data_IF_544789540459
#
_entry.id   IF_544789540459
#
_cell.length_a   1.000
_cell.length_b   1.000
_cell.length_c   1.000
_cell.angle_alpha   90.00
_cell.angle_beta   90.00
_cell.angle_gamma   90.00
#
_symmetry.space_group_name_H-M   'P 1'
#
loop_
_entity.id
_entity.type
_entity.pdbx_description
1 polymer ?
#
# COMPACT_ATOMS: atom_id res chain seq x y z
N UNK A 1 9.11 10.19 -8.78
CA UNK A 1 8.49 9.44 -8.12
C UNK A 1 8.59 9.11 -7.13
N UNK A 2 9.63 8.72 -6.51
CA UNK A 2 9.83 8.05 -4.94
C UNK A 2 10.67 9.11 -4.27
N UNK A 3 11.23 10.13 -4.56
CA UNK A 3 12.03 11.53 -4.24
C UNK A 3 12.65 10.87 -3.12
N UNK A 4 13.76 9.72 -3.27
CA UNK A 4 14.42 8.73 -2.18
C UNK A 4 13.70 8.32 -1.19
N UNK A 5 12.89 7.76 -1.27
CA UNK A 5 12.12 6.94 -0.48
C UNK A 5 12.12 5.84 -1.04
N UNK A 6 12.84 4.91 -0.23
CA UNK A 6 12.80 3.35 -1.05
C UNK A 6 11.64 2.61 -1.10
N UNK A 7 10.66 2.52 0.10
CA UNK A 7 9.81 1.67 -0.21
C UNK A 7 8.51 2.29 -1.26
N UNK A 8 8.07 3.77 -1.69
CA UNK A 8 7.68 4.46 -2.47
C UNK A 8 8.58 3.81 -4.03
N UNK A 9 9.80 3.88 -3.92
CA UNK A 9 10.79 3.69 -4.99
C UNK A 9 10.12 1.67 -5.77
N UNK A 10 10.20 1.04 -4.08
CA UNK A 10 9.90 -0.60 -4.93
C UNK A 10 8.51 -0.99 -4.91
N UNK A 11 7.29 0.04 -4.21
CA UNK A 11 5.65 0.25 -4.98
C UNK A 11 5.65 0.70 -6.80
N UNK A 12 6.51 1.66 -6.85
CA UNK A 12 6.11 2.33 -8.40
C UNK A 12 7.09 1.58 -9.13
N UNK A 13 8.11 1.03 -8.99
CA UNK A 13 9.33 0.50 -10.23
C UNK A 13 7.80 -0.68 -11.05
N UNK A 14 7.26 -1.61 -9.98
CA UNK A 14 6.54 -2.76 -10.35
C UNK A 14 4.90 -2.58 -10.66
N UNK A 15 4.72 -1.38 -10.39
CA UNK A 15 3.58 -0.60 -10.67
C UNK A 15 2.94 -0.33 -12.04
N UNK A 16 4.57 0.96 -12.52
CA UNK A 16 4.88 1.03 -13.89
C UNK A 16 4.46 0.54 -14.91
N UNK A 17 5.07 -0.67 -14.34
CA UNK A 17 5.54 -1.82 -15.24
C UNK A 17 4.43 -3.08 -15.51
N UNK A 18 3.73 -3.14 -14.61
CA UNK A 18 2.45 -3.52 -14.67
C UNK A 18 1.10 -3.00 -15.48
N UNK A 19 1.13 -3.43 -16.63
CA UNK A 19 0.34 -2.83 -17.34
C UNK A 19 -1.54 -3.26 -17.01
N UNK A 20 -2.13 -2.48 -16.88
CA UNK A 20 -3.71 -2.60 -17.29
C UNK A 20 -4.19 -2.84 -18.50
N UNK A 21 -5.00 -4.52 -18.38
CA UNK A 21 -5.31 -4.55 -19.99
C UNK A 21 -6.59 -4.02 -20.47
N UNK A 22 -7.32 -3.66 -19.67
CA UNK A 22 -8.62 -3.04 -20.24
C UNK A 22 -8.47 -1.38 -20.07
N UNK A 23 -9.48 -0.83 -21.04
CA UNK A 23 -9.94 0.78 -20.73
C UNK A 23 -10.55 0.86 -19.70
N UNK A 24 -11.50 0.49 -19.00
CA UNK A 24 -11.85 0.46 -17.45
C UNK A 24 -11.17 0.73 -16.77
N UNK A 25 -10.76 -0.61 -16.36
CA UNK A 25 -9.46 -0.33 -15.15
C UNK A 25 -8.19 0.91 -15.46
N UNK A 26 -7.65 1.08 -16.60
CA UNK A 26 -7.09 1.94 -16.70
C UNK A 26 -8.07 3.02 -15.93
N UNK A 27 -9.11 3.73 -16.43
CA UNK A 27 -9.71 4.62 -15.60
C UNK A 27 -10.30 4.80 -14.50
N UNK A 28 -10.79 3.59 -13.81
CA UNK A 28 -10.67 3.15 -12.76
C UNK A 28 -9.36 4.23 -11.78
N UNK A 29 -8.10 3.89 -12.52
CA UNK A 29 -7.37 3.98 -11.64
C UNK A 29 -6.94 5.92 -11.47
N UNK A 30 -6.99 6.31 -12.74
CA UNK A 30 -7.15 7.28 -13.56
C UNK A 30 -7.57 8.59 -12.49
N UNK A 31 -8.98 7.76 -11.79
CA UNK A 31 -10.05 8.59 -11.17
C UNK A 31 -9.56 8.59 -9.83
N UNK A 32 -9.23 7.42 -9.34
CA UNK A 32 -8.42 7.85 -8.13
C UNK A 32 -7.36 8.65 -7.84
N UNK A 33 -6.49 8.31 -8.92
CA UNK A 33 -4.88 9.58 -8.98
C UNK A 33 -5.66 11.44 -9.21
N UNK A 34 -6.94 11.57 -10.00
CA UNK A 34 -7.12 12.65 -9.89
C UNK A 34 -7.81 13.46 -8.85
N UNK A 35 -8.30 12.00 -8.09
CA UNK A 35 -8.64 12.80 -6.26
C UNK A 35 -7.51 12.97 -6.10
N UNK A 36 -6.83 12.27 -5.43
CA UNK A 36 -5.69 12.66 -5.18
C UNK A 36 -4.67 13.90 -5.73
N UNK A 37 -4.76 13.78 -6.83
CA UNK A 37 -3.75 15.51 -7.27
C UNK A 37 -4.81 16.79 -7.24
N UNK A 38 -6.03 16.47 -6.86
CA UNK A 38 -7.06 17.59 -6.64
C UNK A 38 -7.06 18.01 -5.19
N UNK A 39 -6.99 16.89 -4.53
CA UNK A 39 -7.02 17.11 -3.03
C UNK A 39 -5.40 16.13 -1.89
N UNK A 40 -4.28 16.87 -2.65
CA UNK A 40 -3.01 15.71 -2.31
C UNK A 40 -2.59 16.44 -0.75
N UNK A 41 -2.84 17.01 -0.30
CA UNK A 41 -2.86 17.30 1.23
C UNK A 41 -3.04 16.28 1.75
N UNK A 42 -4.76 15.97 1.38
CA UNK A 42 -5.62 14.86 1.87
C UNK A 42 -4.96 13.55 1.46
N UNK A 43 -4.50 13.02 0.42
CA UNK A 43 -4.05 12.21 0.39
C UNK A 43 -3.14 11.32 1.15
N UNK A 44 -1.90 12.66 1.41
CA UNK A 44 -0.36 12.57 2.00
C UNK A 44 -1.34 12.28 3.63
N UNK A 45 -1.99 13.18 3.99
CA UNK A 45 -2.47 12.56 5.28
C UNK A 45 -2.81 11.53 5.72
N UNK A 46 -3.51 10.91 4.48
CA UNK A 46 -4.05 9.24 4.48
C UNK A 46 -3.04 8.54 4.94
N UNK A 47 -2.18 8.84 3.85
CA UNK A 47 -1.08 7.99 3.46
C UNK A 47 0.07 7.79 4.71
N UNK A 48 -0.24 9.16 5.72
CA UNK A 48 0.73 9.28 6.76
C UNK A 48 0.30 8.27 7.56
N UNK A 49 -0.81 8.16 7.59
CA UNK A 49 -1.43 6.93 8.89
C UNK A 49 -0.83 6.05 8.94
N UNK A 50 -0.78 4.57 8.08
CA UNK A 50 -0.09 3.41 7.65
C UNK A 50 1.48 3.84 8.19
N UNK A 51 2.06 5.18 7.85
CA UNK A 51 3.10 5.16 7.51
C UNK A 51 3.90 5.48 9.41
N UNK A 52 2.97 6.14 9.92
CA UNK A 52 3.61 6.32 11.67
C UNK A 52 2.57 5.66 11.78
N UNK A 53 2.23 4.25 11.77
CA UNK A 53 2.04 3.08 12.74
C UNK A 53 3.33 2.04 12.60
N UNK A 54 4.27 1.81 11.49
CA UNK A 54 4.98 1.50 10.92
C UNK A 54 5.75 1.62 11.54
N UNK A 55 6.37 3.34 11.85
CA UNK A 55 7.58 3.77 12.72
C UNK A 55 7.07 3.53 13.81
N UNK A 56 5.99 3.62 14.56
CA UNK A 56 6.18 3.46 15.92
C UNK A 56 5.72 1.73 15.93
N UNK A 57 5.34 0.66 15.79
CA UNK A 57 5.66 -0.52 15.50
C UNK A 57 7.20 -0.89 15.72
N UNK A 58 8.00 0.00 14.62
CA UNK A 58 9.50 -0.71 14.84
C UNK A 58 10.11 -0.10 15.71
N UNK A 59 9.68 1.05 16.45
CA UNK A 59 10.03 1.67 17.54
C UNK A 59 9.45 0.66 18.93
N UNK A 60 8.61 0.02 18.66
CA UNK A 60 8.36 -0.93 19.85
C UNK A 60 8.69 -2.39 19.88
N UNK A 61 8.97 -2.51 18.99
CA UNK A 61 9.16 -4.27 18.44
C UNK A 61 10.70 -3.96 18.80
N UNK A 62 11.69 -3.71 18.35
CA UNK A 62 13.09 -3.28 18.54
C UNK A 62 13.01 -3.60 20.43
N UNK A 63 12.19 -3.32 21.00
CA UNK A 63 12.22 -3.52 22.75
C UNK A 63 11.45 -4.87 23.11
N UNK A 64 10.80 -5.56 22.41
CA UNK A 64 10.23 -6.88 22.48
C UNK A 64 10.99 -7.79 21.82
N UNK A 65 12.08 -7.78 21.21
CA UNK A 65 12.62 -8.74 20.56
C UNK A 65 14.12 -9.57 21.20
N UNK A 66 13.50 -10.99 21.49
CA UNK A 66 13.82 -11.79 22.49
C UNK A 66 13.23 -12.33 23.81
N UNK A 67 12.27 -11.98 23.87
CA UNK A 67 11.20 -12.78 25.41
C UNK A 67 10.01 -13.18 25.09
N UNK A 68 10.37 -14.22 25.79
CA UNK A 68 9.00 -16.04 25.68
C UNK A 68 8.15 -15.56 25.18
N UNK A 69 7.60 -16.67 24.11
CA UNK A 69 6.36 -16.40 23.55
C UNK A 69 5.28 -17.49 24.82
N UNK A 70 4.64 -16.48 26.05
CA UNK A 70 3.85 -16.88 26.91
C UNK A 70 2.62 -16.10 26.53
N UNK A 71 1.48 -16.92 26.37
CA UNK A 71 0.17 -16.03 26.57
C UNK A 71 0.06 -14.68 27.05
N UNK A 72 0.57 -14.23 28.09
CA UNK A 72 0.20 -13.09 28.29
C UNK A 72 1.51 -12.01 28.35
N UNK A 73 2.54 -12.16 27.74
CA UNK A 73 2.95 -11.47 26.63
C UNK A 73 2.60 -11.38 25.20
N UNK A 74 2.41 -12.45 24.70
CA UNK A 74 1.79 -12.14 23.43
C UNK A 74 0.66 -11.09 23.64
N UNK A 75 -0.36 -11.17 24.35
CA UNK A 75 -1.29 -10.79 25.25
C UNK A 75 -0.92 -9.22 25.38
N UNK A 76 -0.07 -8.84 25.62
CA UNK A 76 0.42 -7.33 26.48
C UNK A 76 0.92 -6.79 24.93
N UNK A 77 1.63 -7.47 24.24
CA UNK A 77 2.29 -6.74 22.83
C UNK A 77 0.84 -6.60 21.95
N UNK A 78 0.08 -7.62 21.84
CA UNK A 78 -0.90 -7.45 20.93
C UNK A 78 -2.03 -6.16 21.43
N UNK A 79 -2.34 -6.27 22.34
CA UNK A 79 -2.79 -5.07 23.28
C UNK A 79 -2.13 -3.38 23.08
N UNK A 80 -0.84 -3.69 23.03
CA UNK A 80 -0.37 -2.10 22.75
C UNK A 80 0.12 -1.97 21.12
N UNK A 81 -0.17 -2.49 20.51
CA UNK A 81 -0.74 -2.39 18.59
C UNK A 81 -1.83 -2.00 18.52
N UNK A 82 -2.76 -2.93 19.05
CA UNK A 82 -4.25 -2.33 19.37
C UNK A 82 -4.63 -0.50 19.58
N UNK A 83 -4.38 -0.44 21.01
CA UNK A 83 -4.05 0.72 21.44
C UNK A 83 -3.57 1.73 20.62
N UNK A 84 -2.44 1.55 20.21
CA UNK A 84 -1.28 2.25 19.04
C UNK A 84 -2.43 2.68 18.01
N UNK A 85 -3.28 1.41 17.58
CA UNK A 85 -3.67 1.75 16.05
C UNK A 85 -5.15 2.47 16.20
N UNK A 86 -5.81 2.18 17.59
CA UNK A 86 -7.37 2.82 17.54
C UNK A 86 -7.29 4.67 17.69
N UNK A 87 -5.71 5.38 17.89
CA UNK A 87 -5.77 6.62 17.73
C UNK A 87 -5.02 6.88 16.31
N UNK A 88 -4.65 5.74 15.34
CA UNK A 88 -4.77 6.16 13.93
C UNK A 88 -5.84 5.65 13.33
N UNK A 89 -6.97 4.84 13.55
CA UNK A 89 -8.12 4.45 13.04
C UNK A 89 -9.18 6.00 13.08
N UNK A 90 -9.07 6.46 14.22
CA UNK A 90 -9.89 7.65 14.86
C UNK A 90 -9.60 8.62 13.93
N UNK A 91 -8.06 8.70 13.37
CA UNK A 91 -7.93 10.13 12.54
C UNK A 91 -8.33 9.67 11.30
N UNK A 92 -7.73 8.61 10.70
CA UNK A 92 -8.79 7.79 9.47
C UNK A 92 -10.26 8.05 9.11
N UNK A 93 -10.67 7.82 10.57
CA UNK A 93 -12.53 8.03 10.30
C UNK A 93 -12.58 9.42 10.40
N UNK A 94 -11.74 10.13 11.26
CA UNK A 94 -12.22 12.09 11.02
C UNK A 94 -11.88 12.59 9.63
N UNK A 95 -10.75 11.96 8.96
CA UNK A 95 -10.66 12.36 7.56
C UNK A 95 -11.74 12.06 6.54
N UNK A 96 -11.81 10.87 6.53
CA UNK A 96 -13.58 10.28 6.24
C UNK A 96 -14.49 11.07 6.46
N UNK A 97 -14.57 11.32 7.51
CA UNK A 97 -16.09 12.48 7.79
C UNK A 97 -15.79 13.84 7.46
N UNK A 98 -14.82 14.28 7.37
CA UNK A 98 -14.44 16.02 6.96
C UNK A 98 -14.37 16.18 5.30
N UNK A 99 -14.05 15.25 4.57
CA UNK A 99 -13.61 14.82 3.33
C UNK A 99 -13.85 14.40 2.33
N UNK A 100 -14.84 13.04 2.63
CA UNK A 100 -15.53 12.14 2.16
C UNK A 100 -16.31 12.73 0.60
N UNK A 101 -16.79 14.09 1.04
CA UNK A 101 -17.69 14.57 -0.03
C UNK A 101 -17.04 15.14 -1.06
N UNK A 102 -15.68 15.61 -0.85
CA UNK A 102 -14.55 16.05 -1.66
C UNK A 102 -14.31 15.22 -2.93
N UNK A 103 -14.33 13.82 -2.32
CA UNK A 103 -13.78 12.73 -3.22
C UNK A 103 -14.96 11.84 -4.35
N UNK A 104 -14.33 12.03 -5.75
CA UNK A 104 -15.39 11.62 -7.02
C UNK A 104 -15.42 10.07 -7.09
N UNK A 105 -14.22 9.70 -7.08
CA UNK A 105 -13.65 8.89 -7.37
C UNK A 105 -14.50 7.46 -6.81
N UNK A 106 -15.68 6.90 -7.37
CA UNK A 106 -15.92 5.26 -7.02
C UNK A 106 -14.58 4.60 -5.79
N UNK A 107 -13.56 4.16 -6.32
CA UNK A 107 -12.09 4.07 -5.11
C UNK A 107 -12.04 4.88 -3.77
N UNK A 108 -12.47 6.06 -3.77
CA UNK A 108 -12.19 6.77 -2.70
C UNK A 108 -13.58 6.90 -1.92
N UNK A 109 -14.95 6.96 -2.98
CA UNK A 109 -16.53 6.96 -2.12
C UNK A 109 -16.36 5.80 -1.28
N UNK A 110 -16.26 4.43 -1.95
CA UNK A 110 -15.98 3.56 -1.42
C UNK A 110 -15.41 2.90 -0.17
N UNK A 111 -14.32 3.64 0.04
CA UNK A 111 -13.33 3.98 0.94
C UNK A 111 -13.20 4.42 2.20
N UNK A 112 -14.27 5.98 1.87
CA UNK A 112 -14.30 6.36 3.16
C UNK A 112 -16.15 5.96 3.58
N UNK A 113 -16.76 5.43 2.35
CA UNK A 113 -18.02 4.75 3.17
C UNK A 113 -17.76 3.90 3.85
N UNK A 114 -16.82 2.64 3.76
CA UNK A 114 -16.03 1.52 4.43
C UNK A 114 -15.83 2.23 5.26
N UNK A 115 -14.96 3.19 5.77
CA UNK A 115 -14.78 3.67 7.26
C UNK A 115 -15.32 4.41 8.02
N UNK A 116 -16.16 5.01 7.08
CA UNK A 116 -17.48 5.70 7.95
C UNK A 116 -18.62 4.71 9.03
N UNK A 117 -18.82 3.39 8.19
CA UNK A 117 -19.08 2.57 8.21
C UNK A 117 -18.53 1.20 9.37
N UNK A 118 -17.67 1.11 9.33
CA UNK A 118 -16.92 0.09 10.16
C UNK A 118 -16.04 0.69 11.72
N UNK A 119 -16.20 2.18 11.58
CA UNK A 119 -15.34 2.61 12.70
C UNK A 119 -16.24 3.32 12.91
N UNK A 120 -17.24 3.39 13.77
CA UNK A 120 -18.48 4.33 14.11
C UNK A 120 -18.17 4.47 15.55
N UNK A 121 -18.60 5.64 16.61
CA UNK A 121 -17.93 6.10 18.00
C UNK A 121 -18.34 4.58 18.56
N UNK A 122 -19.87 3.78 18.36
CA UNK A 122 -19.93 3.03 19.48
C UNK A 122 -19.00 1.89 19.27
N UNK A 123 -18.68 1.51 18.05
CA UNK A 123 -17.36 0.33 17.90
C UNK A 123 -16.30 0.56 18.49
N UNK A 124 -15.55 1.98 18.87
CA UNK A 124 -14.26 3.10 18.51
C UNK A 124 -14.40 2.93 20.37
N UNK A 125 -15.49 3.30 20.85
CA UNK A 125 -15.32 3.26 22.65
C UNK A 125 -15.46 1.36 22.78
N UNK A 126 -16.35 0.51 22.73
CA UNK A 126 -16.62 -0.74 22.47
C UNK A 126 -15.19 -1.29 22.93
N UNK A 127 -14.29 -1.37 21.97
CA UNK A 127 -12.82 -1.74 21.83
C UNK A 127 -11.95 -0.64 22.87
N UNK A 128 -12.20 -0.08 22.78
CA UNK A 128 -11.38 1.08 24.08
C UNK A 128 -11.61 0.52 25.56
N UNK A 129 -12.90 0.03 25.88
CA UNK A 129 -12.91 -0.54 26.81
C UNK A 129 -12.42 -1.70 26.77
N UNK A 130 -12.49 -2.72 26.20
CA UNK A 130 -11.54 -4.00 26.11
C UNK A 130 -10.43 -3.36 26.31
N UNK A 131 -9.67 -3.02 25.34
CA UNK A 131 -8.36 -2.78 25.86
C UNK A 131 -7.76 -2.18 27.23
N UNK A 132 -8.58 -1.28 27.81
CA UNK A 132 -8.31 -1.04 28.90
C UNK A 132 -8.79 -2.08 30.13
N UNK A 133 -10.07 -3.41 29.74
CA UNK A 133 -10.29 -4.23 30.88
C UNK A 133 -9.12 -5.14 30.46
N UNK A 134 -8.03 -6.07 29.56
CA UNK A 134 -7.21 -6.24 29.29
C UNK A 134 -5.52 -6.00 29.99
N UNK A 135 -6.02 -4.80 30.29
CA UNK A 135 -4.43 -4.36 31.26
C UNK A 135 -4.63 -5.05 33.04
N UNK A 136 -5.29 -5.67 33.15
CA UNK A 136 -6.06 -6.40 34.39
C UNK A 136 -5.32 -5.81 35.36
N UNK A 137 -4.97 -4.72 35.67
CA UNK A 137 -5.20 -3.40 37.02
C UNK A 137 -4.99 -4.22 38.31
N UNK A 138 -6.77 -5.13 38.19
CA UNK A 138 -7.09 -5.47 39.46
C UNK A 138 -7.18 -7.10 39.71
N UNK A 139 -5.84 -7.42 38.62
CA UNK A 139 -5.79 -8.93 38.66
C UNK A 139 -6.39 -9.77 37.30
N UNK A 140 -6.21 -10.55 38.00
CA UNK A 140 -7.26 -11.73 36.48
C UNK A 140 -7.69 -12.61 37.08
N UNK A 141 -9.19 -12.52 37.08
CA UNK A 141 -10.43 -13.43 37.23
C UNK A 141 -10.21 -15.09 36.44
N UNK A 142 -9.89 -15.85 36.69
CA UNK A 142 -10.01 -17.33 36.03
C UNK A 142 -11.04 -17.92 36.79
N UNK A 143 -11.54 -18.88 36.09
CA UNK A 143 -12.25 -20.14 36.69
C UNK A 143 -11.74 -21.53 35.77
N UNK A 144 -11.70 -22.63 36.86
CA UNK A 144 -11.34 -24.07 36.34
C UNK A 144 -12.34 -24.87 37.10
N UNK A 145 -11.61 -25.70 35.76
CA UNK A 145 -12.61 -27.21 36.56
C UNK A 145 -11.87 -28.22 37.35
N UNK A 146 -12.85 -29.52 38.34
CA UNK A 146 -11.26 -30.38 38.65
C UNK A 146 -11.74 -31.49 36.85
N UNK A 147 -10.28 -32.15 36.73
CA UNK A 147 -10.08 -33.00 35.66
C UNK A 147 -9.49 -34.32 36.03
N UNK A 148 -8.63 -34.84 35.03
CA UNK A 148 -8.84 -36.14 35.74
C UNK A 148 -7.96 -36.03 36.90
N UNK A 149 -7.53 -36.72 38.11
CA UNK A 149 -6.80 -36.80 39.19
C UNK A 149 -6.70 -35.65 40.15
N UNK A 150 -7.87 -34.88 39.99
CA UNK A 150 -8.07 -33.92 40.90
C UNK A 150 -7.01 -32.44 40.49
N UNK A 151 -6.73 -32.96 39.22
CA UNK A 151 -6.05 -31.53 38.41
C UNK A 151 -6.35 -30.37 38.07
N UNK A 152 -6.69 -29.02 38.06
CA UNK A 152 -7.02 -27.97 37.22
C UNK A 152 -7.58 -28.42 35.40
N UNK A 153 -8.42 -28.27 35.34
CA UNK A 153 -8.79 -28.45 34.00
C UNK A 153 -9.50 -27.02 33.16
N UNK A 154 -9.75 -27.06 32.44
CA UNK A 154 -11.02 -26.11 31.96
C UNK A 154 -10.37 -24.79 32.30
N UNK A 155 -9.06 -23.93 31.78
CA UNK A 155 -9.39 -22.67 32.54
C UNK A 155 -9.70 -21.41 31.54
N UNK A 156 -10.46 -20.69 32.45
CA UNK A 156 -11.44 -19.64 31.70
C UNK A 156 -11.25 -18.56 31.92
N UNK A 157 -10.75 -17.13 31.54
CA UNK A 157 -10.70 -15.84 31.60
C UNK A 157 -12.01 -15.30 31.87
N UNK A 158 -12.76 -14.69 32.94
CA UNK A 158 -14.08 -14.47 33.43
C UNK A 158 -14.04 -12.98 33.56
N UNK A 159 -15.09 -11.94 32.96
CA UNK A 159 -15.13 -10.70 33.49
C UNK A 159 -14.93 -10.22 35.00
N UNK A 160 -14.22 -9.77 35.86
CA UNK A 160 -14.23 -9.47 36.99
C UNK A 160 -16.06 -8.90 37.13
N UNK A 161 -16.90 -9.65 38.27
CA UNK A 161 -17.64 -8.62 38.89
C UNK A 161 -17.33 -7.33 38.71
N UNK A 162 -18.00 -6.30 38.01
CA UNK A 162 -18.14 -4.93 38.13
C UNK A 162 -19.38 -5.12 39.49
N UNK A 163 -19.87 -5.43 41.02
CA UNK A 163 -20.58 -5.54 42.02
C UNK A 163 -20.90 -3.35 41.87
N UNK A 164 -21.81 -3.36 41.14
CA UNK A 164 -22.08 -1.43 41.19
C UNK A 164 -22.67 -0.93 42.00
N UNK A 165 -22.25 -1.96 43.30
CA UNK A 165 -22.58 -1.69 44.77
C UNK A 165 -21.55 -0.39 45.56
N UNK A 166 -22.35 0.40 45.84
CA UNK A 166 -21.53 1.50 46.51
C UNK A 166 -20.76 0.89 47.49
N UNK A 167 -19.58 1.28 47.88
CA UNK A 167 -19.06 1.04 48.75
C UNK A 167 -19.17 0.70 50.46
N UNK A 168 -19.94 1.46 50.54
CA UNK A 168 -21.27 0.89 52.22
C UNK A 168 -21.64 -0.40 52.18
N UNK A 169 -22.22 -0.37 50.69
CA UNK A 169 -22.81 -1.99 50.55
C UNK A 169 -21.68 -2.83 50.82
N UNK A 170 -20.57 -2.58 50.27
CA UNK A 170 -19.58 -3.86 50.21
C UNK A 170 -19.47 -4.02 51.58
N UNK A 171 -19.45 -3.22 52.65
CA UNK A 171 -18.91 -2.90 53.98
C UNK A 171 -19.78 -3.82 54.69
N UNK A 172 -21.10 -3.79 54.45
CA UNK A 172 -22.33 -4.41 55.00
C UNK A 172 -22.92 -6.03 54.42
N UNK A 173 -22.53 -6.32 53.39
CA UNK A 173 -22.75 -7.58 53.05
C UNK A 173 -21.76 -8.56 53.36
N UNK A 174 -22.34 -9.56 54.78
CA UNK A 174 -21.36 -10.68 54.80
C UNK A 174 -21.18 -11.17 53.64
N UNK A 175 -19.67 -11.01 53.51
CA UNK A 175 -19.03 -11.67 52.33
C UNK A 175 -19.05 -13.52 52.51
N UNK A 176 -18.98 -13.88 51.51
CA UNK A 176 -19.02 -15.01 50.98
C UNK A 176 -17.93 -15.69 52.08
N UNK A 177 -17.94 -17.11 52.48
CA UNK A 177 -16.12 -17.41 52.66
C UNK A 177 -15.46 -17.66 51.29
N UNK A 178 -14.71 -16.37 51.12
CA UNK A 178 -13.77 -16.21 50.32
C UNK A 178 -12.14 -17.05 50.98
N UNK A 179 -11.84 -18.63 50.53
CA UNK A 179 -10.77 -18.68 50.49
C UNK A 179 -9.93 -17.98 49.84
N UNK A 180 -8.61 -18.12 51.03
CA UNK A 180 -7.78 -16.80 50.08
C UNK A 180 -6.37 -17.46 50.61
N UNK A 181 -5.40 -17.30 49.14
CA UNK A 181 -4.17 -17.77 49.87
C UNK A 181 -3.10 -16.72 49.28
N UNK A 182 -1.69 -16.56 50.21
CA UNK A 182 -1.53 -15.46 49.89
C UNK A 182 0.10 -16.14 49.12
N UNK A 183 0.64 -15.93 48.78
CA UNK A 183 1.89 -16.77 48.46
C UNK A 183 3.53 -15.33 48.74
N UNK A 184 4.04 -15.82 49.38
CA UNK A 184 5.03 -15.25 50.14
C UNK A 184 6.34 -14.37 49.10
N UNK A 185 6.10 -13.16 49.28
CA UNK A 185 7.56 -12.43 47.81
C UNK A 185 8.70 -13.57 47.70
N UNK A 186 9.35 -14.28 48.89
CA UNK A 186 10.08 -15.32 48.60
C UNK A 186 10.25 -16.12 47.64
N UNK A 187 8.91 -17.01 47.68
CA UNK A 187 8.75 -18.32 47.20
C UNK A 187 8.01 -18.23 45.76
N UNK A 188 9.51 -18.56 45.07
CA UNK A 188 9.70 -18.62 43.39
C UNK A 188 8.64 -19.46 42.89
N UNK A 189 8.25 -20.59 43.50
CA UNK A 189 7.86 -22.11 42.96
C UNK A 189 6.21 -21.56 42.74
N UNK A 190 5.71 -21.49 43.98
CA UNK A 190 4.12 -20.47 44.12
C UNK A 190 4.15 -19.51 42.96
N UNK A 191 5.20 -18.55 43.18
CA UNK A 191 5.01 -17.66 42.12
C UNK A 191 5.01 -17.94 40.68
N UNK A 192 6.08 -18.68 40.32
CA UNK A 192 5.56 -19.67 39.23
C UNK A 192 4.53 -20.63 38.42
N UNK A 193 4.00 -21.68 39.96
CA UNK A 193 3.05 -22.22 39.73
C UNK A 193 1.93 -21.43 39.21
N UNK A 194 1.43 -20.25 40.40
CA UNK A 194 0.47 -18.95 39.86
C UNK A 194 0.43 -18.69 38.59
N UNK A 195 1.86 -18.46 38.18
CA UNK A 195 1.92 -17.86 37.11
C UNK A 195 2.13 -18.47 35.48
N UNK A 196 1.68 -20.05 35.44
CA UNK A 196 1.39 -21.11 35.10
C UNK A 196 -0.55 -20.88 34.79
N UNK A 197 -1.05 -21.13 35.56
CA UNK A 197 -2.49 -21.30 35.87
C UNK A 197 -3.14 -19.83 35.09
N UNK A 198 -1.94 -18.80 35.65
CA UNK A 198 -2.60 -17.45 34.56
C UNK A 198 -2.27 -17.45 33.08
N UNK A 199 -1.18 -18.25 32.78
CA UNK A 199 -1.00 -18.09 31.20
C UNK A 199 -2.31 -18.95 30.73
N UNK A 200 -2.20 -20.28 31.04
CA UNK A 200 -3.31 -21.37 30.77
C UNK A 200 -4.48 -20.18 30.09
N UNK A 201 -5.14 -19.91 31.55
CA UNK A 201 -6.48 -18.66 31.56
C UNK A 201 -6.41 -17.96 30.16
N UNK A 202 -5.46 -17.46 30.25
CA UNK A 202 -5.15 -16.13 29.16
C UNK A 202 -5.16 -16.71 27.99
N UNK A 203 -4.99 -17.88 27.47
CA UNK A 203 -4.71 -18.10 25.71
C UNK A 203 -5.22 -17.79 24.89
N UNK A 204 -7.06 -18.38 25.51
CA UNK A 204 -7.69 -18.20 24.00
C UNK A 204 -7.85 -16.46 24.20
N UNK A 205 -7.63 -15.63 25.27
CA UNK A 205 -8.05 -13.93 24.81
C UNK A 205 -6.46 -13.79 24.35
N UNK A 206 -5.05 -14.04 24.90
CA UNK A 206 -3.88 -13.51 23.92
C UNK A 206 -4.43 -13.97 22.03
N UNK A 207 -4.58 -15.35 21.91
CA UNK A 207 -4.86 -15.83 20.39
C UNK A 207 -6.32 -14.76 19.82
N UNK A 208 -7.04 -14.82 20.52
CA UNK A 208 -7.97 -13.77 19.77
C UNK A 208 -7.48 -12.74 19.61
N UNK A 209 -6.96 -11.61 20.74
CA UNK A 209 -6.60 -9.89 20.54
C UNK A 209 -5.08 -9.89 19.66
N UNK A 210 -4.34 -10.90 19.73
CA UNK A 210 -3.42 -11.14 18.39
C UNK A 210 -3.89 -11.19 17.23
N UNK A 211 -4.95 -11.95 16.94
CA UNK A 211 -5.54 -12.35 15.60
C UNK A 211 -6.07 -10.94 15.09
N UNK A 212 -7.02 -10.13 16.34
CA UNK A 212 -7.37 -8.87 15.86
C UNK A 212 -6.20 -7.68 15.52
N UNK A 213 -5.17 -7.98 16.05
CA UNK A 213 -3.89 -6.92 15.97
C UNK A 213 -3.47 -7.34 14.92
N UNK A 214 -3.33 -8.35 14.16
CA UNK A 214 -3.07 -9.21 12.34
C UNK A 214 -3.35 -8.44 12.08
N UNK A 215 -4.82 -8.69 11.76
CA UNK A 215 -5.54 -8.39 10.88
C UNK A 215 -5.93 -6.40 10.83
N UNK A 216 -5.67 -5.55 11.90
CA UNK A 216 -5.29 -4.34 12.13
C UNK A 216 -4.24 -3.73 11.21
N UNK A 217 -3.33 -4.82 11.53
CA UNK A 217 -2.29 -4.24 10.81
C UNK A 217 -2.21 -4.55 9.54
N UNK A 218 -2.35 -5.73 9.02
CA UNK A 218 -2.62 -6.06 7.50
C UNK A 218 -3.55 -4.45 6.43
N UNK A 219 -4.92 -4.94 7.65
CA UNK A 219 -5.35 -3.33 6.25
C UNK A 219 -4.58 -2.08 6.62
N UNK A 220 -3.76 -1.79 7.85
CA UNK A 220 -3.00 -0.68 7.25
C UNK A 220 -1.35 -0.95 5.99
N UNK A 221 -1.40 -2.10 6.41
CA UNK A 221 0.06 -2.16 5.26
C UNK A 221 -0.51 -2.50 3.84
N UNK A 222 -1.87 -2.96 3.48
CA UNK A 222 -2.56 -2.37 2.47
C UNK A 222 -2.87 -1.25 1.76
N UNK A 223 -3.03 -0.16 3.07
CA UNK A 223 -3.62 0.80 2.88
C UNK A 223 -2.87 1.49 2.74
N UNK A 224 -0.93 1.65 2.97
CA UNK A 224 -0.23 2.08 2.61
C UNK A 224 0.59 1.28 1.25
N UNK A 225 0.32 0.37 0.89
CA UNK A 225 1.10 -0.32 -0.70
C UNK A 225 0.21 0.19 -1.76
N UNK A 226 -1.06 0.35 -1.05
CA UNK A 226 -2.09 0.99 -2.44
C UNK A 226 -1.90 2.34 -2.79
N UNK A 227 -1.53 3.40 -1.50
CA UNK A 227 -1.54 4.46 -1.33
C UNK A 227 -0.14 5.19 -1.93
N UNK A 228 0.61 4.19 -1.49
CA UNK A 228 2.06 4.36 -2.60
C UNK A 228 2.32 4.80 -3.66
N UNK A 229 1.60 4.21 -4.84
CA UNK A 229 1.85 4.12 -5.74
C UNK A 229 1.03 5.72 -6.47
N UNK A 230 0.06 6.37 -6.18
CA UNK A 230 -0.53 7.60 -6.14
C UNK A 230 0.12 8.23 -5.22
N UNK A 231 0.91 8.28 -4.15
CA UNK A 231 1.77 8.97 -3.95
C UNK A 231 3.42 9.21 -4.78
N UNK A 232 3.78 8.58 -5.14
CA UNK A 232 4.66 8.58 -6.22
C UNK A 232 4.35 9.59 -7.60
N UNK A 233 3.33 9.28 -7.77
CA UNK A 233 2.81 10.09 -9.14
C UNK A 233 2.39 11.20 -8.57
N UNK A 234 2.39 11.50 -7.02
CA UNK A 234 1.54 13.04 -6.41
C UNK A 234 3.13 14.14 -6.78
N UNK A 235 4.25 13.35 -6.45
CA UNK A 235 5.76 13.45 -6.12
C UNK A 235 6.14 13.89 -8.31
N UNK A 236 5.65 13.24 -8.67
CA UNK A 236 6.06 13.28 -10.29
C UNK A 236 5.18 14.29 -10.83
N UNK A 237 3.86 14.30 -10.28
CA UNK A 237 2.96 15.53 -10.79
C UNK A 237 3.70 17.11 -10.26
N UNK A 238 4.14 17.29 -8.95
CA UNK A 238 4.95 18.53 -8.56
C UNK A 238 5.86 18.89 -9.06
N UNK A 239 6.99 17.70 -9.65
CA UNK A 239 8.12 18.01 -10.11
C UNK A 239 7.92 18.70 -11.47
N UNK A 240 7.05 18.03 -12.60
CA UNK A 240 6.24 18.48 -13.84
C UNK A 240 5.73 19.78 -13.73
N UNK A 241 4.99 20.00 -12.53
CA UNK A 241 4.58 21.76 -12.26
C UNK A 241 5.65 22.75 -12.25
N UNK A 242 6.53 21.90 -11.48
CA UNK A 242 7.83 23.22 -11.34
C UNK A 242 8.76 23.58 -12.81
N UNK A 243 8.57 22.46 -13.52
CA UNK A 243 8.74 22.74 -14.42
C UNK A 243 8.08 23.50 -15.46
N UNK A 244 6.94 23.82 -15.20
CA UNK A 244 5.87 24.29 -16.19
C UNK A 244 5.38 23.55 -17.46
N UNK A 245 5.78 22.00 -17.35
CA UNK A 245 5.36 20.55 -18.09
C UNK A 245 3.85 20.35 -17.80
N UNK A 246 3.27 20.30 -18.98
CA UNK A 246 1.49 19.77 -18.66
C UNK A 246 1.65 18.68 -18.60
N UNK A 247 0.81 17.99 -17.75
CA UNK A 247 0.01 17.01 -17.59
C UNK A 247 -1.08 16.67 -18.29
N UNK A 248 -1.79 15.76 -18.28
CA UNK A 248 -3.14 15.14 -19.16
C UNK A 248 -3.04 13.48 -18.58
N UNK A 249 -4.54 13.12 -18.57
CA UNK A 249 -5.27 11.87 -18.23
C UNK A 249 -5.51 10.99 -19.08
N UNK A 250 -4.87 10.43 -19.81
CA UNK A 250 -5.13 10.37 -21.34
C UNK A 250 -6.62 9.00 -21.51
N UNK A 251 -6.86 9.29 -22.61
CA UNK A 251 -7.79 8.45 -23.39
C UNK A 251 -7.21 7.12 -23.59
N UNK A 252 -7.57 5.87 -23.41
CA UNK A 252 -7.58 4.79 -23.39
C UNK A 252 -8.40 3.78 -24.16
N UNK A 253 -8.35 3.71 -25.22
CA UNK A 253 -9.02 2.48 -26.41
C UNK A 253 -9.24 1.54 -26.22
N UNK A 254 -10.06 0.58 -26.93
CA UNK A 254 -9.87 -0.88 -26.81
C UNK A 254 -8.74 -1.28 -27.81
N UNK A 255 -8.08 -2.33 -27.43
CA UNK A 255 -6.67 -2.73 -28.33
C UNK A 255 -6.74 -2.78 -29.82
N UNK A 256 -8.00 -3.14 -30.77
CA UNK A 256 -8.30 -3.13 -32.20
C UNK A 256 -8.96 -1.76 -32.33
N UNK A 257 -8.68 -0.60 -31.94
CA UNK A 257 -9.41 0.41 -32.32
C UNK A 257 -8.48 1.04 -32.95
N UNK A 258 -7.32 0.82 -32.93
CA UNK A 258 -6.14 1.23 -33.46
C UNK A 258 -6.07 3.42 -33.31
N UNK A 259 -5.97 3.57 -32.38
CA UNK A 259 -6.10 4.84 -32.08
C UNK A 259 -4.89 4.99 -31.22
N UNK A 260 -3.92 6.16 -31.90
CA UNK A 260 -2.71 6.85 -31.47
C UNK A 260 -2.41 7.97 -31.77
N UNK A 261 -3.44 8.95 -30.75
CA UNK A 261 -3.13 10.47 -31.43
C UNK A 261 -2.36 11.53 -29.85
N UNK A 262 -1.91 12.59 -29.80
CA UNK A 262 -1.19 13.26 -28.84
C UNK A 262 -1.15 14.66 -29.53
N UNK A 263 -1.38 16.07 -28.25
CA UNK A 263 -0.63 16.97 -28.13
C UNK A 263 0.12 17.54 -27.44
N UNK A 264 1.89 17.97 -27.55
CA UNK A 264 2.06 18.41 -26.40
C UNK A 264 2.86 17.72 -26.11
N UNK A 265 2.94 16.20 -26.39
CA UNK A 265 4.01 15.34 -26.00
C UNK A 265 5.65 15.29 -26.17
N UNK A 266 6.20 14.92 -24.63
CA UNK A 266 7.06 15.31 -24.66
C UNK A 266 7.74 14.34 -23.95
N UNK A 267 8.99 13.81 -23.85
CA UNK A 267 9.73 13.00 -22.96
C UNK A 267 9.81 13.62 -21.52
N UNK A 268 9.35 13.29 -20.54
CA UNK A 268 9.13 13.14 -19.42
C UNK A 268 10.66 13.41 -18.33
N UNK A 269 11.12 12.01 -18.97
CA UNK A 269 12.70 11.90 -18.38
C UNK A 269 13.71 12.98 -19.21
N UNK A 270 13.58 13.24 -19.84
CA UNK A 270 14.53 14.38 -20.58
C UNK A 270 14.12 15.74 -19.81
N UNK A 271 12.77 16.23 -19.25
CA UNK A 271 12.38 16.83 -18.69
C UNK A 271 13.03 17.25 -17.35
N UNK A 272 13.00 15.95 -16.44
CA UNK A 272 13.34 16.02 -15.18
C UNK A 272 14.95 15.97 -15.24
N UNK A 273 15.55 15.23 -15.71
CA UNK A 273 17.18 15.40 -16.18
C UNK A 273 17.89 16.43 -16.56
N UNK A 274 17.05 16.95 -17.42
CA UNK A 274 17.76 18.39 -17.54
C UNK A 274 16.99 19.71 -16.64
N UNK A 275 16.16 19.18 -15.74
CA UNK A 275 15.36 20.35 -15.36
C UNK A 275 15.23 21.56 -15.78
N UNK A 276 14.25 21.20 -17.14
CA UNK A 276 13.91 22.66 -18.43
C UNK A 276 12.68 21.93 -18.24
N UNK A 277 11.81 22.83 -19.14
CA UNK A 277 10.86 22.65 -20.66
C UNK A 277 11.27 21.72 -21.20
N UNK A 278 11.01 20.90 -21.92
CA UNK A 278 11.16 20.36 -23.52
C UNK A 278 9.86 20.67 -24.35
N UNK A 279 10.64 20.68 -25.41
CA UNK A 279 9.86 20.96 -27.11
C UNK A 279 8.35 19.44 -27.05
N UNK A 280 7.39 20.10 -26.78
CA UNK A 280 6.13 19.25 -27.08
C UNK A 280 6.11 19.23 -28.64
N UNK A 281 5.66 17.29 -29.03
CA UNK A 281 5.54 16.77 -30.18
C UNK A 281 4.13 16.86 -30.75
N UNK A 282 3.42 17.08 -31.47
CA UNK A 282 2.18 16.84 -31.83
C UNK A 282 2.01 15.24 -33.12
N UNK A 283 1.48 13.67 -32.92
CA UNK A 283 1.00 13.35 -33.81
C UNK A 283 -0.51 12.78 -34.25
N UNK A 284 -0.89 12.46 -35.01
CA UNK A 284 -1.87 11.63 -35.84
C UNK A 284 -2.04 10.19 -36.41
N UNK A 285 -1.79 9.56 -35.24
CA UNK A 285 -1.81 8.43 -36.03
C UNK A 285 -2.91 6.96 -35.85
N UNK A 286 -3.98 7.72 -35.96
CA UNK A 286 -5.45 7.11 -35.81
C UNK A 286 -5.27 6.17 -37.48
N UNK A 287 -5.87 4.93 -36.97
CA UNK A 287 -6.00 4.28 -38.63
C UNK A 287 -4.58 3.80 -38.67
N UNK A 288 -3.34 4.11 -38.40
CA UNK A 288 -2.03 3.52 -39.03
C UNK A 288 -1.33 2.64 -38.35
N UNK A 289 -1.17 1.67 -38.83
CA UNK A 289 -0.18 0.32 -38.51
C UNK A 289 1.16 0.51 -38.28
N UNK A 290 1.32 1.60 -39.53
CA UNK A 290 3.18 1.80 -39.51
C UNK A 290 3.17 3.73 -39.90
N UNK A 291 4.26 3.60 -38.93
CA UNK A 291 5.11 5.38 -39.28
C UNK A 291 6.10 5.49 -39.17
N UNK A 292 6.86 5.85 -40.26
CA UNK A 292 7.88 6.14 -40.68
C UNK A 292 8.26 7.49 -40.06
N UNK A 293 9.58 7.65 -39.77
CA UNK A 293 9.65 9.29 -39.38
C UNK A 293 11.65 9.29 -39.96
N UNK A 294 11.46 10.28 -40.70
CA UNK A 294 12.87 10.50 -41.36
C UNK A 294 13.33 11.76 -40.66
N UNK A 295 14.58 12.17 -40.83
CA UNK A 295 15.34 13.48 -40.33
C UNK A 295 16.66 13.24 -40.21
N UNK A 296 18.12 14.32 -40.00
CA UNK A 296 18.96 14.59 -39.55
C UNK A 296 19.32 13.47 -37.98
N UNK A 297 20.30 12.89 -38.16
CA UNK A 297 20.75 12.98 -37.09
C UNK A 297 21.16 13.72 -36.07
N UNK A 298 20.63 13.49 -34.46
CA UNK A 298 20.73 14.51 -33.52
C UNK A 298 19.49 15.47 -33.84
N UNK A 299 18.30 14.96 -34.40
CA UNK A 299 16.98 16.13 -34.75
C UNK A 299 16.06 15.74 -33.61
N UNK A 300 16.18 15.26 -32.70
CA UNK A 300 15.36 14.39 -31.84
C UNK A 300 14.75 12.74 -31.50
N UNK A 301 14.74 12.31 -32.70
CA UNK A 301 14.13 11.18 -33.03
C UNK A 301 13.89 10.06 -32.10
N UNK A 302 15.44 9.80 -31.27
CA UNK A 302 15.42 8.79 -30.36
C UNK A 302 14.68 9.26 -28.71
N UNK A 303 14.46 10.67 -28.70
CA UNK A 303 14.04 11.43 -27.55
C UNK A 303 11.91 11.07 -27.65
N UNK A 304 11.97 11.53 -28.70
CA UNK A 304 10.54 11.90 -29.27
C UNK A 304 9.93 9.73 -29.47
N UNK A 305 10.92 8.78 -29.71
CA UNK A 305 10.34 7.43 -29.80
C UNK A 305 10.14 6.95 -28.56
N UNK A 306 11.54 7.23 -27.18
CA UNK A 306 10.91 7.57 -25.59
C UNK A 306 9.80 7.84 -25.30
N UNK A 307 9.70 9.57 -25.78
CA UNK A 307 8.22 9.56 -25.03
C UNK A 307 7.47 9.17 -25.28
N UNK A 308 6.88 8.07 -26.80
CA UNK A 308 5.67 7.24 -26.63
C UNK A 308 5.52 6.19 -26.30
N UNK A 309 6.60 5.98 -25.82
CA UNK A 309 6.43 4.52 -25.10
C UNK A 309 6.95 4.83 -23.56
N UNK A 310 7.22 5.85 -23.16
CA UNK A 310 6.81 6.52 -21.70
C UNK A 310 5.19 6.70 -21.48
N UNK A 311 4.49 7.22 -22.58
CA UNK A 311 3.32 7.93 -22.50
C UNK A 311 2.19 6.84 -22.08
N UNK A 312 2.29 5.96 -23.32
CA UNK A 312 1.83 4.75 -22.70
C UNK A 312 1.82 3.77 -21.99
N UNK A 313 2.79 3.44 -21.36
CA UNK A 313 3.43 2.82 -19.86
C UNK A 313 2.72 3.84 -19.18
N UNK A 314 2.59 4.93 -18.66
CA UNK A 314 2.11 5.66 -17.98
C UNK A 314 0.52 5.48 -18.12
N UNK A 315 -0.08 5.81 -19.41
CA UNK A 315 -1.02 5.14 -19.79
C UNK A 315 -2.09 4.18 -19.23
N UNK A 316 -0.98 2.61 -19.26
CA UNK A 316 -1.19 1.70 -19.32
C UNK A 316 -1.15 1.25 -17.81
N UNK A 317 -0.45 2.02 -17.14
CA UNK A 317 -0.22 1.99 -15.74
C UNK A 317 -1.60 2.87 -14.42
N UNK A 318 -2.55 3.48 -15.57
CA UNK A 318 -3.60 3.94 -15.08
C UNK A 318 -2.99 5.60 -14.73
N UNK A 319 -1.89 6.11 -14.88
CA UNK A 319 -1.70 7.60 -14.27
C UNK A 319 -1.69 8.67 -15.39
N UNK A 320 -1.37 9.89 -15.43
CA UNK A 320 -1.43 10.54 -16.46
C UNK A 320 -0.38 10.76 -17.29
N UNK A 321 -0.56 11.18 -18.63
CA UNK A 321 1.12 11.09 -19.74
C UNK A 321 1.33 12.76 -19.59
N UNK A 322 2.64 12.48 -20.09
CA UNK A 322 3.48 14.06 -20.12
C UNK A 322 2.82 14.87 -21.51
N UNK A 323 1.62 14.94 -21.04
CA UNK A 323 0.82 15.98 -22.69
C UNK A 323 0.31 16.57 -22.49
N UNK A 324 -0.44 17.65 -23.09
CA UNK A 324 -1.28 18.39 -23.35
C UNK A 324 -2.44 17.36 -23.82
N UNK A 325 -2.85 16.56 -24.61
CA UNK A 325 -3.71 15.90 -25.13
C UNK A 325 -3.07 14.21 -25.27
N UNK A 326 -3.38 12.78 -25.02
CA UNK A 326 -2.78 11.98 -25.47
C UNK A 326 -4.02 10.49 -24.76
N UNK A 327 -4.25 10.00 -26.09
CA UNK A 327 -5.24 9.07 -26.62
C UNK A 327 -4.44 8.21 -27.53
N UNK A 328 -4.52 6.71 -26.86
CA UNK A 328 -4.22 5.16 -27.14
C UNK A 328 -4.97 4.37 -27.17
N UNK A 329 -4.69 3.26 -27.81
CA UNK A 329 -5.70 1.92 -27.23
C UNK A 329 -4.32 1.20 -26.63
N UNK A 330 -5.20 0.14 -25.99
CA UNK A 330 -4.44 -0.79 -25.15
C UNK A 330 -3.56 -1.41 -26.03
N UNK A 331 -1.99 -1.49 -25.24
CA UNK A 331 -1.22 -2.36 -25.94
C UNK A 331 -1.14 -3.86 -25.65
N UNK A 332 -0.90 -4.86 -26.48
CA UNK A 332 -0.35 -6.10 -25.30
C UNK A 332 0.88 -6.05 -25.07
N UNK A 333 1.49 -5.61 -25.43
CA UNK A 333 3.25 -5.54 -25.33
C UNK A 333 4.00 -4.67 -25.84
N UNK A 334 4.80 -3.52 -25.17
CA UNK A 334 5.61 -2.65 -25.80
C UNK A 334 6.59 -3.04 -25.78
N UNK A 335 7.41 -3.40 -27.14
CA UNK A 335 8.66 -4.07 -27.63
C UNK A 335 9.52 -2.63 -28.28
N UNK A 336 10.96 -2.62 -28.02
CA UNK A 336 11.66 -1.68 -28.42
C UNK A 336 12.81 -1.96 -28.98
N UNK A 337 13.37 -2.11 -30.33
CA UNK A 337 14.84 -2.17 -30.61
C UNK A 337 15.09 -0.62 -30.98
N UNK A 338 16.35 -0.65 -29.94
CA UNK A 338 17.17 0.25 -30.08
C UNK A 338 18.84 -0.13 -30.16
N UNK A 339 19.44 1.14 -31.18
CA UNK A 339 20.75 1.07 -31.65
C UNK A 339 21.43 0.83 -30.12
N UNK A 340 22.40 -0.38 -30.07
CA UNK A 340 23.09 -0.02 -28.56
C UNK A 340 24.84 0.18 -28.95
N UNK A 341 25.24 1.00 -28.22
CA UNK A 341 26.76 0.79 -28.14
C UNK A 341 27.54 -0.20 -27.82
N UNK A 342 28.72 -0.53 -28.80
CA UNK A 342 29.67 -1.58 -28.45
C UNK A 342 29.74 -1.69 -26.95
N UNK A 343 30.30 -3.07 -26.46
CA UNK A 343 30.63 -3.41 -25.19
C UNK A 343 31.63 -4.49 -25.42
N UNK A 344 32.57 -4.38 -24.51
CA UNK A 344 33.65 -5.40 -24.48
C UNK A 344 33.01 -6.51 -23.79
N UNK A 345 31.77 -6.54 -23.46
CA UNK A 345 31.04 -7.52 -22.64
C UNK A 345 30.79 -8.73 -23.75
N UNK A 346 30.61 -8.16 -24.94
CA UNK A 346 29.76 -8.91 -25.94
C UNK A 346 30.79 -10.41 -26.89
N UNK A 347 29.80 -11.24 -26.49
CA UNK A 347 30.12 -12.52 -26.79
C UNK A 347 30.41 -13.03 -28.67
N UNK A 348 29.05 -12.30 -29.17
CA UNK A 348 29.31 -12.41 -30.54
C UNK A 348 29.38 -11.24 -31.34
N UNK A 349 29.24 -11.24 -32.47
CA UNK A 349 29.54 -9.88 -33.67
C UNK A 349 27.98 -8.73 -33.16
N UNK A 350 28.17 -7.81 -33.81
CA UNK A 350 27.38 -7.15 -33.36
C UNK A 350 26.07 -7.17 -34.12
N UNK A 351 26.06 -7.28 -35.21
CA UNK A 351 25.09 -7.60 -36.19
C UNK A 351 23.76 -9.09 -35.52
N UNK A 352 25.11 -9.88 -35.24
CA UNK A 352 23.96 -11.25 -34.72
C UNK A 352 23.76 -11.05 -33.36
N UNK A 353 24.37 -10.28 -32.89
CA UNK A 353 23.25 -10.21 -31.00
C UNK A 353 22.18 -9.08 -31.77
N UNK A 354 22.05 -8.45 -32.79
CA UNK A 354 21.28 -7.61 -32.84
C UNK A 354 20.02 -8.05 -33.94
N UNK A 355 20.36 -9.28 -34.25
CA UNK A 355 19.67 -10.47 -35.04
C UNK A 355 19.13 -11.09 -34.00
N UNK A 356 19.53 -11.71 -32.79
CA UNK A 356 19.06 -12.17 -31.74
C UNK A 356 18.18 -11.47 -31.21
N UNK A 357 18.11 -10.36 -30.68
CA UNK A 357 17.06 -9.82 -30.27
C UNK A 357 15.99 -9.44 -30.51
N UNK A 358 16.27 -9.29 -32.74
CA UNK A 358 15.43 -8.78 -33.01
C UNK A 358 13.88 -10.63 -33.21
N UNK A 359 15.37 -11.36 -32.80
CA UNK A 359 14.25 -12.86 -33.27
C UNK A 359 13.60 -12.92 -32.00
N UNK A 360 13.96 -12.59 -30.71
CA UNK A 360 13.34 -12.92 -29.28
C UNK A 360 12.23 -12.04 -29.36
N UNK A 361 11.78 -10.73 -29.87
CA UNK A 361 11.22 -9.88 -29.95
C UNK A 361 10.19 -9.89 -31.44
N UNK A 362 10.18 -11.12 -32.27
CA UNK A 362 9.60 -11.84 -33.38
C UNK A 362 8.83 -13.01 -32.64
N UNK A 363 9.71 -13.60 -31.77
CA UNK A 363 8.75 -14.55 -31.39
C UNK A 363 8.22 -14.59 -30.14
N UNK A 364 7.69 -12.93 -29.20
CA UNK A 364 7.04 -12.79 -28.73
C UNK A 364 6.22 -12.01 -28.89
N UNK A 365 5.83 -11.49 -30.29
CA UNK A 365 4.93 -10.11 -30.25
C UNK A 365 3.85 -10.84 -30.66
N UNK A 366 2.75 -10.16 -30.44
CA UNK A 366 1.07 -10.64 -30.48
C UNK A 366 0.48 -9.16 -31.21
N UNK A 367 -0.34 -9.45 -31.83
CA UNK A 367 -1.67 -8.57 -32.34
C UNK A 367 -1.91 -7.50 -31.29
N UNK A 368 -2.12 -6.39 -31.62
CA UNK A 368 -2.39 -5.34 -30.93
C UNK A 368 -0.87 -4.63 -29.81
N UNK A 369 0.22 -4.80 -30.35
CA UNK A 369 1.24 -4.69 -29.87
C UNK A 369 1.74 -2.87 -30.86
N UNK A 370 2.67 -2.32 -29.65
CA UNK A 370 3.55 -1.07 -29.98
C UNK A 370 4.84 -1.47 -30.21
N UNK A 371 5.52 -1.46 -31.25
CA UNK A 371 6.72 -1.36 -31.34
C UNK A 371 7.26 -0.59 -31.67
N UNK A 372 8.48 -0.21 -31.36
CA UNK A 372 9.15 1.25 -31.29
C UNK A 372 10.70 0.70 -31.75
N UNK A 373 11.42 0.68 -33.16
CA UNK A 373 12.57 0.95 -33.93
C UNK A 373 12.85 1.91 -34.10
N UNK A 374 14.49 2.21 -33.55
CA UNK A 374 15.05 3.05 -33.45
C UNK A 374 16.74 2.56 -34.39
N UNK A 375 16.87 3.39 -35.49
CA UNK A 375 17.78 2.98 -36.07
C UNK A 375 18.35 1.37 -36.22
N UNK A 376 17.54 0.85 -36.26
CA UNK A 376 17.74 -1.08 -36.41
C UNK A 376 18.41 -1.48 -37.86
N UNK A 377 19.31 -2.23 -37.70
CA UNK A 377 19.91 -3.01 -38.79
C UNK A 377 21.24 -2.01 -39.41
N UNK A 378 21.51 -0.91 -38.39
CA UNK A 378 22.17 -0.08 -38.78
C UNK A 378 23.73 -0.55 -38.65
N UNK A 379 24.33 -1.68 -38.10
CA UNK A 379 25.35 -2.25 -37.67
C UNK A 379 25.42 -3.09 -39.33
N UNK A 380 26.67 -3.42 -39.58
CA UNK A 380 27.00 -4.11 -40.78
C UNK A 380 27.81 -5.31 -40.24
#
# INVERSE_FOLDING_TARGET
MAQGDEFLYDVAVPAVLSSLETPDAIIYRQEILRDCLNHPDIARQIYRIPVRFMERKRKHWWMTWGRNSSPGAILSSARELLEMSVDLLKALKQIADEHAGKFESPGFRRFFAMIQQELDDDYLAVVENHLKALKFRGGVLLSAQLGQGNEGANYVLRQPNHDGRNWMQRVFTRSSRTYSFSIHPRDDHGARALGELRERGLNRVANAVAQSADHVESFLDVLRLELAFYIGCLNLAEQLAQLGEPITFPQPAPANTRRHSFTGLYDVALALTAQKKVVGNRVNADNKDLVIITGANQGGKSTFLRSIGLAQLMMQCGMFAPAESFSANVCRGIFTHYKREEDASMESGKFDEELGRMSAIVDAISPDALILFNESFAAT
#
